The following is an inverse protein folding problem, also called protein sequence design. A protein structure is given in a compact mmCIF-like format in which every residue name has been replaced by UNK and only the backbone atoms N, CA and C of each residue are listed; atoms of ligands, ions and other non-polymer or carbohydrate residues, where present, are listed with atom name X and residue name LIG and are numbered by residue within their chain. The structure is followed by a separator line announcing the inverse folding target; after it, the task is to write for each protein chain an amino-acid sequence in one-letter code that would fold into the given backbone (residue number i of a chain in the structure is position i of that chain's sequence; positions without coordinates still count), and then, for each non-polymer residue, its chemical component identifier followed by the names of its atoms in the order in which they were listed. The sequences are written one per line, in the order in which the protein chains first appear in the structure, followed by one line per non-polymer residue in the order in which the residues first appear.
data_IF_398185842092
#
_entry.id   IF_398185842092
#
_cell.length_a   1.000
_cell.length_b   1.000
_cell.length_c   1.000
_cell.angle_alpha   90.00
_cell.angle_beta   90.00
_cell.angle_gamma   90.00
#
_symmetry.space_group_name_H-M   'P 1'
#
loop_
_entity.id
_entity.type
_entity.pdbx_description
1 polymer ?
#
# COMPACT_ATOMS: atom_id res chain seq x y z
N UNK A 1 8.97 -8.28 -21.01
CA UNK A 1 8.23 -8.01 -19.71
C UNK A 1 7.79 -6.78 -19.05
N UNK A 2 6.89 -6.32 -18.62
CA UNK A 2 6.72 -4.76 -18.16
C UNK A 2 7.06 -4.70 -17.09
N UNK A 3 7.73 -3.83 -16.72
CA UNK A 3 8.13 -3.25 -15.28
C UNK A 3 7.17 -3.72 -14.28
N UNK A 4 6.34 -3.58 -14.23
CA UNK A 4 4.90 -4.56 -13.14
C UNK A 4 5.53 -5.70 -12.75
N UNK A 5 5.42 -6.45 -14.34
CA UNK A 5 5.53 -7.85 -14.39
C UNK A 5 7.02 -8.75 -14.00
N UNK A 6 7.64 -8.01 -14.01
CA UNK A 6 9.25 -8.21 -13.40
C UNK A 6 8.90 -7.62 -11.97
N UNK A 7 8.35 -6.79 -11.51
CA UNK A 7 8.32 -6.26 -9.85
C UNK A 7 7.59 -7.50 -9.22
N UNK A 8 6.50 -7.92 -9.71
CA UNK A 8 5.62 -9.25 -9.76
C UNK A 8 6.80 -10.54 -9.12
N UNK A 9 6.80 -10.92 -10.29
CA UNK A 9 7.84 -12.10 -10.40
C UNK A 9 8.70 -11.85 -9.50
N UNK A 10 9.72 -10.75 -9.13
CA UNK A 10 10.21 -10.91 -7.91
C UNK A 10 9.82 -10.99 -6.60
N UNK A 11 8.62 -10.18 -6.53
CA UNK A 11 8.17 -10.15 -5.17
C UNK A 11 7.77 -11.96 -4.79
N UNK A 12 6.82 -12.40 -5.89
CA UNK A 12 6.83 -13.72 -5.82
C UNK A 12 8.03 -14.22 -5.70
N UNK A 13 9.07 -14.12 -6.02
CA UNK A 13 10.15 -15.15 -5.48
C UNK A 13 10.80 -15.29 -4.05
N UNK A 14 10.78 -13.77 -4.05
CA UNK A 14 10.98 -13.10 -2.61
C UNK A 14 10.48 -13.74 -1.33
N UNK A 15 9.00 -14.40 -1.66
CA UNK A 15 7.90 -14.43 -0.69
C UNK A 15 8.05 -16.37 -0.97
N UNK A 16 8.40 -16.62 -1.79
CA UNK A 16 8.91 -18.25 -2.18
C UNK A 16 9.66 -19.02 -1.81
N UNK A 17 11.16 -17.66 -1.58
CA UNK A 17 12.13 -18.55 -1.47
C UNK A 17 13.12 -17.89 -0.32
N UNK A 18 13.28 -16.32 -0.22
CA UNK A 18 13.78 -15.74 0.84
C UNK A 18 13.52 -16.12 2.16
N UNK A 19 14.70 -16.52 3.12
CA UNK A 19 14.48 -16.70 4.39
C UNK A 19 13.83 -15.62 5.60
N UNK A 20 13.94 -13.98 4.68
CA UNK A 20 13.12 -13.09 5.06
C UNK A 20 12.09 -13.43 4.46
N UNK A 21 11.40 -14.25 3.67
CA UNK A 21 10.12 -13.97 3.85
C UNK A 21 8.77 -13.75 4.72
N UNK A 22 7.73 -12.91 4.37
CA UNK A 22 7.04 -13.31 5.83
C UNK A 22 6.37 -13.98 6.01
N UNK A 23 5.91 -14.80 5.01
CA UNK A 23 5.59 -16.33 5.39
C UNK A 23 6.09 -17.22 6.18
N UNK A 24 5.22 -18.19 6.82
CA UNK A 24 5.74 -19.15 7.75
C UNK A 24 6.63 -20.40 6.78
N UNK A 25 6.96 -21.28 7.23
CA UNK A 25 7.87 -22.44 6.59
C UNK A 25 6.60 -23.11 5.61
N UNK A 26 5.51 -23.56 6.69
CA UNK A 26 4.40 -23.92 6.11
C UNK A 26 3.60 -23.18 4.65
N UNK A 27 3.62 -22.15 5.07
CA UNK A 27 2.94 -21.46 3.54
C UNK A 27 4.01 -21.26 2.65
N UNK A 28 4.78 -21.04 2.76
CA UNK A 28 6.53 -21.48 1.70
C UNK A 28 6.37 -22.19 0.92
N UNK A 29 6.04 -23.56 1.71
CA UNK A 29 5.97 -25.06 0.72
C UNK A 29 4.41 -24.97 -0.14
N UNK A 30 3.84 -24.28 0.02
CA UNK A 30 2.63 -24.18 -0.28
C UNK A 30 2.17 -22.76 -1.09
N UNK A 31 3.35 -22.24 -1.21
CA UNK A 31 3.27 -21.04 -2.05
C UNK A 31 3.38 -21.24 -3.15
N UNK A 32 2.29 -20.36 -3.97
CA UNK A 32 2.22 -20.87 -5.79
C UNK A 32 2.12 -19.33 -6.55
N UNK A 33 2.64 -18.12 -6.01
CA UNK A 33 2.46 -16.99 -6.19
C UNK A 33 1.10 -15.83 -5.48
N UNK A 34 1.54 -14.86 -5.04
CA UNK A 34 0.48 -13.48 -4.88
C UNK A 34 -0.62 -13.56 -5.70
N UNK A 35 -1.95 -13.06 -5.13
CA UNK A 35 -2.91 -12.86 -6.17
C UNK A 35 -2.97 -11.27 -6.54
N UNK A 36 -3.27 -10.97 -7.54
CA UNK A 36 -3.29 -9.52 -8.33
C UNK A 36 -4.48 -9.28 -8.56
N UNK A 37 -4.84 -8.10 -8.95
CA UNK A 37 -5.65 -7.63 -9.83
C UNK A 37 -4.73 -7.14 -11.21
N UNK A 38 -5.41 -7.19 -12.30
CA UNK A 38 -5.26 -7.29 -13.68
C UNK A 38 -4.35 -5.67 -13.69
N UNK A 39 -3.39 -5.40 -14.26
CA UNK A 39 -2.86 -4.22 -14.94
C UNK A 39 -3.76 -3.16 -14.76
N UNK A 40 -4.14 -2.07 -14.57
CA UNK A 40 -5.34 -0.86 -14.68
C UNK A 40 -4.11 0.15 -14.92
N UNK A 41 -4.12 1.31 -16.27
CA UNK A 41 -3.49 2.20 -16.54
C UNK A 41 -4.50 3.38 -16.36
N UNK A 42 -5.58 2.99 -15.50
CA UNK A 42 -7.02 4.16 -15.45
C UNK A 42 -6.82 4.55 -13.64
N UNK A 43 -5.38 3.60 -13.03
CA UNK A 43 -5.24 3.56 -11.61
C UNK A 43 -3.92 4.03 -11.36
N UNK A 44 -3.79 4.77 -12.50
CA UNK A 44 -2.02 5.43 -12.45
C UNK A 44 -2.23 7.11 -12.58
N UNK A 45 -1.63 7.67 -11.23
CA UNK A 45 -1.76 9.02 -11.52
C UNK A 45 -0.61 9.84 -11.86
N UNK A 46 -0.79 10.82 -12.33
CA UNK A 46 0.48 11.98 -11.63
C UNK A 46 -0.43 13.40 -11.20
N UNK A 47 -0.13 13.08 -10.09
CA UNK A 47 -1.08 14.03 -9.20
C UNK A 47 0.37 15.48 -8.59
N UNK A 48 -0.25 16.91 -8.38
CA UNK A 48 0.59 18.14 -8.15
C UNK A 48 0.14 17.91 -6.42
N UNK A 49 0.89 17.30 -5.22
CA UNK A 49 0.79 17.25 -4.10
C UNK A 49 0.25 18.98 -3.91
N UNK A 50 0.03 19.21 -2.56
CA UNK A 50 -0.57 20.16 -1.76
C UNK A 50 0.29 19.85 -0.02
N UNK A 51 1.73 20.34 -0.37
CA UNK A 51 2.62 20.36 0.85
C UNK A 51 2.01 20.96 1.83
N UNK A 52 1.78 20.01 3.19
CA UNK A 52 1.51 20.72 4.79
C UNK A 52 2.95 21.47 4.99
N UNK A 53 2.79 22.52 5.32
CA UNK A 53 3.60 23.20 6.24
C UNK A 53 3.98 23.08 7.36
N UNK A 54 3.44 22.42 8.31
CA UNK A 54 3.05 22.15 9.88
C UNK A 54 3.96 20.89 9.31
N UNK A 55 5.07 20.30 9.85
CA UNK A 55 5.39 19.10 9.95
C UNK A 55 5.05 18.36 11.26
N UNK A 56 3.86 17.73 11.11
CA UNK A 56 3.11 17.51 11.91
C UNK A 56 3.53 15.98 12.14
N UNK A 57 4.67 15.90 13.08
CA UNK A 57 4.32 14.02 13.87
C UNK A 57 3.15 13.88 14.12
N UNK A 58 2.99 12.40 13.88
CA UNK A 58 1.65 12.04 14.31
C UNK A 58 1.69 10.22 14.41
N UNK A 59 0.72 9.46 15.54
CA UNK A 59 0.83 8.37 15.30
C UNK A 59 0.13 7.51 15.04
N UNK A 60 0.31 6.66 14.34
CA UNK A 60 -0.08 5.75 13.27
C UNK A 60 -0.11 4.34 13.96
N UNK A 61 -1.48 3.92 14.85
CA UNK A 61 -1.57 2.66 15.58
C UNK A 61 -0.91 1.61 14.94
N UNK A 62 -0.44 0.43 15.20
CA UNK A 62 -0.02 -0.70 14.64
C UNK A 62 -1.33 -1.85 14.95
N UNK A 63 -0.71 -2.97 14.06
CA UNK A 63 -2.33 -3.92 14.46
C UNK A 63 -1.42 -5.33 15.54
N UNK A 64 -0.62 -5.10 15.91
CA UNK A 64 -0.41 -5.46 17.19
C UNK A 64 -0.72 -5.18 18.31
N UNK A 65 -0.97 -3.35 18.45
CA UNK A 65 -0.86 -2.90 19.62
C UNK A 65 0.36 -1.84 19.71
N UNK A 66 0.16 -0.89 20.03
CA UNK A 66 1.23 0.74 20.00
C UNK A 66 0.81 1.24 19.02
N UNK A 67 2.09 2.02 18.34
CA UNK A 67 2.10 3.15 17.25
C UNK A 67 3.56 3.45 17.00
N UNK A 68 3.81 4.00 16.33
CA UNK A 68 4.49 4.58 15.74
C UNK A 68 4.27 5.59 14.94
N UNK A 69 5.62 6.60 14.76
CA UNK A 69 5.57 8.14 14.33
C UNK A 69 5.48 8.08 13.21
N UNK A 70 4.95 8.94 12.51
CA UNK A 70 4.99 9.19 11.12
C UNK A 70 4.76 10.80 10.67
N UNK A 71 5.11 11.71 9.81
CA UNK A 71 4.77 13.04 9.33
C UNK A 71 3.93 13.11 8.03
N UNK A 72 2.95 13.61 8.89
CA UNK A 72 2.07 14.41 7.32
C UNK A 72 2.48 14.92 6.12
N UNK A 73 2.99 14.57 5.24
CA UNK A 73 3.89 15.27 4.22
C UNK A 73 2.83 15.88 3.03
N UNK A 74 2.27 15.70 3.01
CA UNK A 74 1.34 16.72 1.43
C UNK A 74 -0.21 15.59 1.30
N UNK A 75 -0.97 16.34 0.83
CA UNK A 75 -2.19 15.82 0.68
C UNK A 75 -2.49 16.00 -1.20
N UNK A 76 -3.04 14.69 -1.43
CA UNK A 76 -3.51 14.42 -2.74
C UNK A 76 -4.82 14.55 -3.05
N UNK A 77 -5.06 14.53 -4.47
CA UNK A 77 -6.98 14.31 -4.66
C UNK A 77 -6.75 13.99 -6.00
N UNK A 78 -7.48 13.19 -6.36
CA UNK A 78 -7.69 12.23 -7.51
C UNK A 78 -9.31 11.71 -7.80
N UNK A 79 -10.02 11.82 -9.04
CA UNK A 79 -10.75 11.45 -9.14
C UNK A 79 -10.97 10.08 -9.91
N UNK A 80 -12.20 9.62 -9.24
CA UNK A 80 -12.39 7.93 -9.37
C UNK A 80 -13.47 7.62 -9.44
N UNK A 81 -14.40 7.57 -10.90
CA UNK A 81 -15.58 6.99 -11.32
C UNK A 81 -16.69 8.02 -10.88
N UNK A 82 -16.25 9.47 -10.91
CA UNK A 82 -16.82 10.56 -10.37
C UNK A 82 -16.90 11.29 -8.61
N UNK A 83 -16.20 10.65 -8.10
CA UNK A 83 -16.10 10.96 -6.61
C UNK A 83 -14.57 11.50 -6.66
N UNK A 84 -14.62 12.23 -6.09
CA UNK A 84 -13.07 13.24 -5.90
C UNK A 84 -12.99 11.97 -4.40
N UNK A 85 -11.65 11.28 -4.72
CA UNK A 85 -10.78 11.03 -3.17
C UNK A 85 -9.46 12.01 -2.49
N UNK A 86 -9.45 11.55 -1.58
CA UNK A 86 -8.47 12.75 -1.20
C UNK A 86 -7.58 11.75 -0.10
N UNK A 87 -6.25 11.72 -0.17
CA UNK A 87 -5.56 10.78 0.79
C UNK A 87 -4.08 11.75 1.11
N UNK A 88 -3.82 11.14 2.01
CA UNK A 88 -2.76 12.30 2.87
C UNK A 88 -1.38 10.82 2.31
N UNK A 89 -0.38 11.71 1.94
CA UNK A 89 1.12 10.90 1.81
C UNK A 89 1.92 11.23 3.16
N UNK A 90 2.09 10.03 3.75
CA UNK A 90 3.43 10.59 4.74
C UNK A 90 4.76 10.40 4.60
N UNK A 91 5.93 10.49 5.54
CA UNK A 91 6.98 9.91 5.69
C UNK A 91 7.32 10.09 6.95
N UNK A 92 8.38 9.27 7.03
CA UNK A 92 8.95 8.71 7.95
C UNK A 92 10.04 9.56 8.59
N UNK A 93 10.94 10.12 7.98
CA UNK A 93 11.99 10.90 8.28
C UNK A 93 12.26 12.06 7.46
N UNK A 94 12.54 13.00 7.44
CA UNK A 94 13.29 14.54 6.43
C UNK A 94 13.66 13.87 5.48
N UNK A 95 13.54 13.93 3.81
CA UNK A 95 14.30 13.23 3.10
C UNK A 95 13.95 11.44 2.61
N UNK A 96 13.34 11.16 3.58
CA UNK A 96 12.70 9.49 3.48
C UNK A 96 11.83 9.02 2.61
N UNK A 97 11.60 8.02 2.22
CA UNK A 97 10.45 7.64 1.05
C UNK A 97 9.10 8.25 1.47
N UNK A 98 8.43 7.99 0.21
CA UNK A 98 6.85 8.91 0.77
C UNK A 98 6.02 7.69 0.76
N UNK A 99 5.02 7.35 1.68
CA UNK A 99 4.22 6.41 2.25
C UNK A 99 3.07 6.37 2.36
N UNK A 100 1.95 5.79 1.55
CA UNK A 100 0.79 6.02 1.25
C UNK A 100 -0.12 4.43 1.89
N UNK A 101 -0.26 4.24 3.17
CA UNK A 101 -1.47 3.17 3.76
C UNK A 101 -2.74 4.17 3.58
N UNK A 102 -3.63 3.17 2.89
CA UNK A 102 -5.18 3.03 2.27
C UNK A 102 -6.06 2.46 2.54
N UNK A 103 -7.33 2.29 2.97
CA UNK A 103 -8.34 1.55 3.18
C UNK A 103 -9.45 2.25 1.90
N UNK A 104 -9.81 1.32 1.22
CA UNK A 104 -10.73 1.39 0.11
C UNK A 104 -11.73 0.76 -0.21
N UNK A 105 -12.81 1.16 -0.83
CA UNK A 105 -14.47 -0.07 -1.23
C UNK A 105 -13.91 -1.27 -1.05
N UNK A 106 -12.44 -2.13 -1.40
CA UNK A 106 -12.65 -3.34 -1.68
C UNK A 106 -12.27 -4.20 -0.44
N UNK A 107 -11.14 -3.14 0.45
CA UNK A 107 -11.22 -3.89 1.90
C UNK A 107 -11.88 -4.79 2.42
N UNK A 108 -11.47 -6.07 3.00
CA UNK A 108 -12.27 -6.80 3.77
C UNK A 108 -12.95 -7.48 2.57
N UNK A 109 -12.79 -7.43 1.15
CA UNK A 109 -14.15 -8.08 0.47
C UNK A 109 -12.35 -8.79 -0.78
N UNK A 110 -12.26 -7.99 -1.37
CA UNK A 110 -11.25 -8.25 -2.41
C UNK A 110 -10.13 -8.06 -1.95
N UNK A 111 -9.27 -7.30 -1.07
CA UNK A 111 -8.38 -6.69 -0.48
C UNK A 111 -8.05 -7.12 1.10
N UNK A 112 -6.84 -7.03 1.33
CA UNK A 112 -6.93 -6.95 2.87
C UNK A 112 -7.50 -6.15 3.64
N UNK A 113 -8.23 -6.96 5.11
CA UNK A 113 -9.03 -5.65 5.35
C UNK A 113 -8.58 -4.77 6.25
N UNK A 114 -7.59 -4.91 6.69
CA UNK A 114 -6.50 -3.78 7.31
C UNK A 114 -6.39 -2.49 6.70
N UNK A 115 -6.39 -3.44 5.46
CA UNK A 115 -5.84 -1.84 4.06
C UNK A 115 -4.61 -2.45 3.40
N UNK A 116 -3.89 -1.39 2.53
CA UNK A 116 -2.46 -1.83 1.71
C UNK A 116 -2.07 -0.04 2.05
N UNK A 117 -0.81 -0.36 1.20
CA UNK A 117 0.34 0.11 1.02
C UNK A 117 0.50 0.70 -0.51
N UNK A 118 0.84 1.45 -0.57
CA UNK A 118 1.70 2.07 -2.02
C UNK A 118 2.80 3.37 -1.16
N UNK A 119 4.11 3.03 -1.87
CA UNK A 119 5.34 3.76 -1.99
C UNK A 119 4.97 4.97 -3.32
N UNK A 120 5.15 5.72 -2.87
CA UNK A 120 4.85 6.96 -3.95
C UNK A 120 6.00 7.61 -4.50
N UNK A 121 6.02 7.63 -5.58
CA UNK A 121 7.40 8.07 -5.95
C UNK A 121 7.14 9.82 -7.15
N UNK A 122 8.19 10.30 -6.58
CA UNK A 122 8.58 11.90 -7.09
C UNK A 122 8.54 11.67 -8.77
N UNK A 123 7.86 12.40 -9.73
CA UNK A 123 7.68 12.99 -10.66
C UNK A 123 8.32 14.01 -11.13
N UNK A 124 8.21 14.16 -12.87
CA UNK A 124 8.90 15.15 -13.22
C UNK A 124 7.65 16.87 -12.90
N UNK A 125 8.31 17.84 -12.78
CA UNK A 125 7.08 19.09 -12.59
C UNK A 125 6.88 19.36 -10.92
N UNK A 126 7.67 18.67 -9.92
CA UNK A 126 6.76 18.53 -8.75
C UNK A 126 5.65 17.38 -8.65
N UNK A 127 5.89 16.66 -9.72
CA UNK A 127 4.50 15.95 -9.01
C UNK A 127 4.38 14.84 -8.64
N UNK A 128 3.66 13.91 -8.22
CA UNK A 128 4.15 12.23 -7.33
C UNK A 128 3.13 11.50 -8.16
N UNK A 129 4.13 10.21 -9.15
CA UNK A 129 3.26 9.15 -9.23
C UNK A 129 2.68 8.35 -8.24
N UNK A 130 1.84 8.14 -8.31
CA UNK A 130 0.48 6.91 -7.52
C UNK A 130 0.21 6.05 -8.59
N UNK A 131 0.88 5.12 -9.11
CA UNK A 131 0.28 3.82 -9.65
C UNK A 131 0.22 2.55 -8.71
N UNK A 132 -1.21 2.22 -8.83
CA UNK A 132 -1.95 1.58 -7.71
C UNK A 132 -1.84 0.16 -8.21
N UNK A 133 -1.31 0.09 -9.48
CA UNK A 133 -0.79 -1.30 -9.80
C UNK A 133 0.27 -2.19 -8.80
N UNK A 134 0.51 -1.12 -8.35
CA UNK A 134 2.10 -1.60 -7.13
C UNK A 134 1.53 -1.59 -5.78
N UNK A 135 0.05 -1.10 -5.43
CA UNK A 135 -0.38 -1.49 -4.21
C UNK A 135 -0.09 -2.93 -3.43
N UNK A 136 0.64 -2.53 -2.54
CA UNK A 136 0.73 -4.29 -2.07
C UNK A 136 -0.28 -4.46 -0.29
N UNK A 137 0.13 -5.53 0.28
CA UNK A 137 -0.59 -6.08 1.36
C UNK A 137 0.56 -5.85 2.53
N UNK A 138 0.27 -4.91 3.48
CA UNK A 138 1.49 -5.54 4.45
C UNK A 138 1.66 -6.99 5.19
N UNK A 139 2.70 -7.15 5.56
CA UNK A 139 3.43 -8.26 6.03
C UNK A 139 2.28 -8.74 7.58
N UNK A 140 1.32 -8.34 7.92
CA UNK A 140 0.74 -8.72 8.67
C UNK A 140 -0.44 -9.98 7.96
N UNK A 141 -0.80 -9.52 6.75
CA UNK A 141 -1.73 -9.79 6.07
C UNK A 141 -1.58 -11.35 5.52
N UNK A 142 -0.57 -11.93 5.94
CA UNK A 142 0.27 -13.53 5.71
C UNK A 142 0.58 -14.08 7.01
N UNK A 143 0.50 -13.35 8.20
CA UNK A 143 0.34 -13.68 9.24
C UNK A 143 0.45 -12.89 10.60
N UNK A 144 0.28 -13.59 11.44
CA UNK A 144 0.23 -12.56 13.16
C UNK A 144 1.61 -12.40 13.79
N UNK A 145 2.56 -12.77 13.13
CA UNK A 145 4.19 -12.29 13.92
C UNK A 145 4.36 -11.24 13.60
N UNK A 146 3.64 -10.22 12.52
CA UNK A 146 4.40 -9.09 11.93
C UNK A 146 3.21 -7.75 12.47
N UNK A 147 4.01 -6.96 13.14
CA UNK A 147 3.40 -5.59 13.58
C UNK A 147 3.03 -4.50 12.40
N UNK A 148 1.99 -4.20 11.94
CA UNK A 148 1.76 -2.94 10.77
C UNK A 148 1.51 -1.88 11.04
N UNK A 149 1.82 -0.64 10.51
CA UNK A 149 0.85 0.55 10.76
C UNK A 149 -0.41 0.32 9.94
N UNK A 150 -1.59 0.62 10.65
CA UNK A 150 -3.00 0.88 10.23
C UNK A 150 -3.69 2.01 9.61
N UNK A 151 -4.24 2.07 8.50
CA UNK A 151 -4.23 3.14 7.49
C UNK A 151 -4.85 4.03 8.06
N UNK A 152 -4.93 5.54 8.49
CA UNK A 152 -5.40 6.28 9.58
C UNK A 152 -7.20 6.79 8.67
N UNK A 153 -7.65 7.33 9.90
CA UNK A 153 -9.17 7.50 8.75
C UNK A 153 -9.03 8.36 8.01
N UNK A 154 -8.09 9.46 8.03
CA UNK A 154 -8.41 10.43 6.49
C UNK A 154 -7.79 9.83 5.11
N UNK A 155 -7.32 8.40 5.61
CA UNK A 155 -6.49 7.91 4.07
C UNK A 155 -7.98 6.01 4.31
N UNK A 156 -8.87 6.92 4.23
CA UNK A 156 -9.93 5.55 4.18
C UNK A 156 -11.17 6.33 2.98
N UNK A 157 -11.00 5.84 1.94
CA UNK A 157 -11.91 6.06 0.74
C UNK A 157 -13.02 5.61 0.50
N UNK A 158 -13.80 5.59 -0.07
CA UNK A 158 -15.15 4.80 -0.60
C UNK A 158 -15.06 4.01 -1.74
N UNK A 159 -14.03 4.52 -2.77
CA UNK A 159 -14.16 4.32 -4.15
C UNK A 159 -13.34 2.70 -4.09
N UNK A 160 -13.58 2.31 -5.03
CA UNK A 160 -12.51 0.79 -5.02
C UNK A 160 -11.66 0.94 -5.95
N UNK A 161 -10.37 0.59 -5.41
CA UNK A 161 -9.45 0.76 -6.14
C UNK A 161 -8.86 -0.80 -6.53
N UNK A 162 -9.38 -1.23 -7.64
CA UNK A 162 -8.72 -2.27 -8.15
C UNK A 162 -8.01 -2.80 -9.18
N UNK A 163 -6.73 -2.33 -8.14
CA UNK A 163 -5.40 -2.48 -8.63
C UNK A 163 -4.58 -3.41 -7.51
N UNK A 164 -3.54 -3.44 -7.84
CA UNK A 164 -2.01 -3.91 -7.22
C UNK A 164 -2.89 -5.56 -6.39
N UNK A 165 -2.26 -5.93 -5.27
CA UNK A 165 -2.56 -7.52 -4.22
C UNK A 165 -4.17 -7.33 -3.87
N UNK A 166 -4.37 -8.39 -4.09
CA UNK A 166 -5.79 -8.72 -4.08
C UNK A 166 -5.31 -9.29 -2.01
N UNK A 167 -6.73 -9.98 -1.31
CA UNK A 167 -6.50 -10.65 -0.57
C UNK A 167 -5.55 -11.92 -0.80
N UNK A 168 -4.50 -12.55 0.54
CA UNK A 168 -4.47 -13.66 0.42
C UNK A 168 -4.85 -14.52 0.28
N UNK A 169 -5.06 -15.53 0.42
CA UNK A 169 -5.65 -16.91 1.34
C UNK A 169 -5.34 -17.31 2.31
N UNK A 170 -6.22 -17.45 3.35
CA UNK A 170 -5.66 -17.93 4.62
C UNK A 170 -5.92 -19.32 4.61
N UNK A 171 -4.46 -19.84 5.02
CA UNK A 171 -3.58 -21.16 5.18
C UNK A 171 -3.58 -21.80 6.32
N UNK A 172 -4.95 -21.99 6.92
CA UNK A 172 -4.95 -21.68 8.16
C UNK A 172 -5.49 -23.60 8.24
#
# INVERSE_FOLDING_TARGET
MSDLANFRSQKDKYFGEDHNSPLTDRQREMFNGLNYYGESTELTFKLTPTLLTDDIEVEIPLSTGGSTSTHRWAIVSFELNGTREILTVFREEEGGPLFLPFRDGTSGKETYGMGRYLEVQSAEENKLLMDFNYAYNPFCAYNDNWSCPIPPPENRISSSIRAGECIYPDWN
#
